data_IF_472731352164
#
_entry.id   IF_472731352164
#
_cell.length_a   1.000
_cell.length_b   1.000
_cell.length_c   1.000
_cell.angle_alpha   90.00
_cell.angle_beta   90.00
_cell.angle_gamma   90.00
#
_symmetry.space_group_name_H-M   'P 1'
#
loop_
_entity.id
_entity.type
_entity.pdbx_description
1 polymer ?
#
# COMPACT_ATOMS: atom_id res chain seq x y z
N UNK A 1 -8.54 -29.68 -10.18
CA UNK A 1 -10.00 -29.05 -9.12
C UNK A 1 -9.74 -28.24 -7.65
N UNK A 2 -8.59 -27.48 -8.00
CA UNK A 2 -8.87 -26.09 -7.56
C UNK A 2 -9.33 -25.33 -6.94
N UNK A 3 -9.55 -24.96 -5.89
CA UNK A 3 -10.36 -23.78 -5.51
C UNK A 3 -9.46 -23.12 -4.09
N UNK A 4 -8.18 -22.09 -4.53
CA UNK A 4 -7.62 -21.55 -3.10
C UNK A 4 -8.55 -20.62 -3.50
N UNK A 5 -9.89 -19.81 -2.32
CA UNK A 5 -9.67 -18.58 -2.77
C UNK A 5 -8.93 -17.79 -1.73
N UNK A 6 -8.53 -16.89 -2.52
CA UNK A 6 -7.59 -15.87 -1.88
C UNK A 6 -8.65 -15.01 -1.22
N UNK A 7 -9.49 -14.81 -0.14
CA UNK A 7 -10.10 -13.71 0.29
C UNK A 7 -9.03 -12.54 -0.21
N UNK A 8 -9.43 -11.79 -1.40
CA UNK A 8 -9.08 -10.51 -1.25
C UNK A 8 -9.26 -9.86 -0.37
N UNK A 9 -8.48 -9.09 0.14
CA UNK A 9 -8.66 -8.34 1.71
C UNK A 9 -9.38 -7.61 1.48
N UNK A 10 -10.99 -7.31 2.13
CA UNK A 10 -11.77 -6.49 1.81
C UNK A 10 -11.02 -5.22 1.83
N UNK A 11 -11.19 -4.64 0.61
CA UNK A 11 -10.12 -3.24 0.30
C UNK A 11 -11.74 -2.34 0.73
N UNK A 12 -11.76 -1.91 2.12
CA UNK A 12 -12.75 -1.06 2.68
C UNK A 12 -13.04 0.26 1.37
N UNK A 13 -14.47 -0.15 1.04
CA UNK A 13 -14.52 0.87 -0.53
C UNK A 13 -15.23 1.82 0.23
N UNK A 14 -14.62 2.75 1.32
CA UNK A 14 -14.77 3.88 2.13
C UNK A 14 -14.22 4.84 1.17
N UNK A 15 -15.01 5.91 0.49
CA UNK A 15 -13.49 6.77 -0.12
C UNK A 15 -13.22 7.99 1.35
N UNK A 16 -11.96 7.61 1.69
CA UNK A 16 -11.10 7.72 2.32
C UNK A 16 -10.96 9.22 2.23
N UNK A 17 -10.70 10.51 3.50
CA UNK A 17 -10.71 11.53 2.91
C UNK A 17 -9.10 12.05 3.72
N UNK A 18 -8.53 13.30 3.26
CA UNK A 18 -7.40 13.88 3.91
C UNK A 18 -7.38 14.22 5.36
N UNK A 19 -8.08 14.28 5.40
CA UNK A 19 -8.67 15.13 7.01
C UNK A 19 -8.81 13.51 7.74
N UNK A 20 -8.97 12.21 7.55
CA UNK A 20 -9.49 10.93 8.16
C UNK A 20 -7.89 10.31 8.27
N UNK A 21 -6.78 10.41 7.74
CA UNK A 21 -5.52 10.26 7.48
C UNK A 21 -3.99 10.50 8.90
N UNK A 22 -3.28 9.89 9.45
CA UNK A 22 -2.79 10.51 10.14
C UNK A 22 -2.33 11.56 10.40
N UNK A 23 -1.95 12.50 10.75
CA UNK A 23 -1.27 13.56 10.89
C UNK A 23 0.29 13.39 10.82
N UNK A 24 0.98 12.14 11.57
CA UNK A 24 2.36 12.14 11.58
C UNK A 24 2.43 10.81 10.80
N UNK A 25 4.01 10.50 10.09
CA UNK A 25 4.53 9.36 9.30
C UNK A 25 4.70 8.40 10.56
N UNK A 26 4.17 7.17 10.33
CA UNK A 26 3.76 5.81 11.62
C UNK A 26 4.91 5.33 11.62
N UNK A 27 6.39 5.22 10.95
CA UNK A 27 7.65 5.21 10.70
C UNK A 27 8.57 6.29 11.63
N UNK A 28 8.44 7.13 11.53
CA UNK A 28 9.51 8.25 11.73
C UNK A 28 9.25 9.56 13.02
N UNK A 29 7.67 9.50 12.88
CA UNK A 29 7.23 10.65 13.35
C UNK A 29 7.27 12.52 12.84
N UNK A 30 7.72 12.19 11.62
CA UNK A 30 7.39 13.47 11.34
C UNK A 30 5.78 13.91 10.64
N UNK A 31 5.98 15.21 10.97
CA UNK A 31 4.74 15.84 9.93
C UNK A 31 4.11 14.93 8.90
N UNK A 32 3.38 14.38 8.20
CA UNK A 32 3.01 14.45 6.66
C UNK A 32 2.19 15.62 6.18
N UNK A 33 3.16 16.20 5.19
CA UNK A 33 2.25 17.23 4.05
C UNK A 33 1.30 16.76 3.56
N UNK A 34 0.22 17.81 2.93
CA UNK A 34 -0.92 17.10 2.45
C UNK A 34 -0.34 16.84 1.00
N UNK A 35 0.88 16.92 0.39
CA UNK A 35 1.07 16.45 -1.23
C UNK A 35 1.51 14.70 0.01
N UNK A 36 1.77 14.45 0.59
CA UNK A 36 2.13 13.04 1.07
C UNK A 36 0.86 12.10 1.32
N UNK A 37 -0.13 13.19 1.88
CA UNK A 37 -1.20 12.40 2.24
C UNK A 37 -2.43 11.96 1.44
N UNK A 38 -2.42 13.24 0.11
CA UNK A 38 -2.86 12.42 -1.03
C UNK A 38 -2.64 11.49 -1.78
N UNK A 39 -1.18 11.29 -1.27
CA UNK A 39 -0.33 10.02 -2.64
C UNK A 39 -0.61 8.73 -1.82
N UNK A 40 -1.10 8.50 -0.42
CA UNK A 40 -1.71 7.70 0.39
C UNK A 40 -2.81 7.03 -0.05
N UNK A 41 -3.67 8.51 -0.23
CA UNK A 41 -5.10 8.23 -1.15
C UNK A 41 -5.23 7.67 -2.40
N UNK A 42 -3.74 7.99 -3.07
CA UNK A 42 -3.93 7.62 -4.50
C UNK A 42 -3.55 6.24 -4.98
N UNK A 43 -2.64 6.10 -3.86
CA UNK A 43 -1.92 4.78 -4.27
C UNK A 43 -2.46 3.60 -3.11
N UNK A 44 -3.75 3.70 -2.71
CA UNK A 44 -4.27 2.92 -1.40
C UNK A 44 -3.44 2.48 -0.27
N UNK A 45 -2.01 3.28 -0.04
CA UNK A 45 -1.45 2.33 0.99
C UNK A 45 -1.87 2.28 2.13
N UNK A 46 -1.25 1.02 2.46
CA UNK A 46 -1.50 0.88 3.85
C UNK A 46 -1.27 1.48 4.96
N UNK A 47 -0.24 1.57 5.05
CA UNK A 47 0.69 2.50 5.57
C UNK A 47 0.82 4.12 5.38
N UNK A 48 0.70 5.10 6.67
CA UNK A 48 0.61 6.47 5.99
C UNK A 48 2.32 6.78 6.64
N UNK A 49 3.20 7.33 5.29
CA UNK A 49 4.46 7.46 5.27
C UNK A 49 4.66 8.61 5.07
N UNK A 50 5.72 9.23 5.17
CA UNK A 50 6.64 10.20 4.45
C UNK A 50 7.06 9.39 3.08
N UNK A 51 6.94 10.42 2.09
CA UNK A 51 7.83 10.73 0.97
C UNK A 51 9.25 9.66 1.16
N UNK A 52 9.78 9.78 2.23
CA UNK A 52 11.46 9.50 2.66
C UNK A 52 11.27 7.73 3.11
N UNK A 53 10.09 7.71 3.81
CA UNK A 53 9.75 6.14 3.98
C UNK A 53 9.42 5.22 3.54
N UNK A 54 8.41 6.48 2.71
CA UNK A 54 7.45 5.07 1.43
C UNK A 54 8.84 4.26 0.38
N UNK A 55 9.89 5.54 -0.02
CA UNK A 55 10.51 4.88 -0.83
C UNK A 55 11.51 4.19 -0.70
N UNK A 56 12.00 3.98 1.07
CA UNK A 56 12.40 2.42 1.37
C UNK A 56 11.89 0.98 1.39
N UNK A 57 10.22 1.26 1.14
CA UNK A 57 9.43 -0.12 1.11
C UNK A 57 9.45 -0.03 -0.02
N UNK A 58 10.61 -1.26 -0.92
CA UNK A 58 10.42 -1.39 -2.28
C UNK A 58 8.91 -2.23 -2.23
N UNK A 59 7.97 -2.05 -3.23
CA UNK A 59 7.11 -3.08 -2.99
C UNK A 59 7.91 -3.95 -3.60
N UNK A 60 7.79 -5.51 -3.15
CA UNK A 60 8.39 -6.79 -3.96
C UNK A 60 6.82 -6.88 -5.22
N UNK A 61 7.47 -6.44 -6.40
CA UNK A 61 6.59 -6.58 -7.27
C UNK A 61 6.37 -8.52 -7.59
N UNK A 62 5.08 -9.13 -6.92
CA UNK A 62 5.02 -10.20 -7.15
C UNK A 62 5.58 -10.42 -8.99
N UNK A 63 6.72 -11.25 -8.89
CA UNK A 63 6.76 -12.16 -9.41
C UNK A 63 5.80 -13.31 -9.67
N UNK A 64 5.55 -12.97 -10.97
CA UNK A 64 4.32 -14.09 -11.28
C UNK A 64 5.34 -15.26 -11.80
N UNK A 65 5.66 -16.40 -11.37
CA UNK A 65 6.21 -17.47 -11.55
C UNK A 65 5.96 -18.18 -12.51
N UNK A 66 5.62 -17.70 -13.91
CA UNK A 66 5.36 -18.60 -14.60
C UNK A 66 6.39 -19.25 -15.65
N UNK A 67 7.48 -19.86 -14.65
CA UNK A 67 8.66 -20.74 -15.23
C UNK A 67 7.62 -22.23 -15.22
N UNK A 68 6.86 -22.57 -16.35
CA UNK A 68 6.87 -24.23 -16.61
C UNK A 68 7.85 -24.75 -17.24
N UNK A 69 8.46 -25.04 -16.41
CA UNK A 69 9.72 -25.84 -17.49
C UNK A 69 9.09 -27.26 -17.88
N UNK A 70 8.81 -26.85 -18.93
CA UNK A 70 8.56 -28.23 -19.21
C UNK A 70 9.77 -28.82 -19.83
N UNK A 71 10.02 -29.91 -19.27
CA UNK A 71 10.99 -31.12 -19.41
C UNK A 71 10.35 -32.20 -20.35
#
# INVERSE_FOLDING_TARGET
MSGGAAAALDMDLEERTIEELPERCENCGATLTTTEKQRILDEGASAALCTTCAGELTPLAEQEEDADAEF
#
